data_IF_695046202528
#
_entry.id   IF_695046202528
#
_cell.length_a   1.000
_cell.length_b   1.000
_cell.length_c   1.000
_cell.angle_alpha   90.00
_cell.angle_beta   90.00
_cell.angle_gamma   90.00
#
_symmetry.space_group_name_H-M   'P 1'
#
loop_
_entity.id
_entity.type
_entity.pdbx_description
1 polymer ?
#
# COMPACT_ATOMS: atom_id res chain seq x y z
N UNK A 1 -12.47 1.61 3.80
CA UNK A 1 -10.81 2.18 3.23
C UNK A 1 -11.17 3.15 2.20
N UNK A 2 -11.25 1.95 0.88
CA UNK A 2 -11.61 2.86 -0.30
C UNK A 2 -13.01 4.18 -0.48
N UNK A 3 -13.95 3.12 0.01
CA UNK A 3 -15.37 4.00 -0.36
C UNK A 3 -15.03 5.47 0.51
N UNK A 4 -14.68 5.88 1.99
CA UNK A 4 -14.21 6.66 2.92
C UNK A 4 -13.36 7.86 1.86
N UNK A 5 -12.22 7.47 1.02
CA UNK A 5 -11.32 7.89 0.21
C UNK A 5 -12.19 8.37 -0.65
N UNK A 6 -13.08 7.45 -1.31
CA UNK A 6 -13.86 7.89 -1.97
C UNK A 6 -14.92 9.30 -2.39
N UNK A 7 -15.33 8.86 -0.88
CA UNK A 7 -15.90 10.26 -0.07
C UNK A 7 -15.42 11.54 0.24
N UNK A 8 -14.50 11.12 0.21
CA UNK A 8 -13.55 12.68 0.47
C UNK A 8 -12.95 13.28 -0.65
N UNK A 9 -13.83 12.46 -1.69
CA UNK A 9 -13.13 13.43 -3.19
C UNK A 9 -11.92 12.59 -4.17
N UNK A 10 -11.10 12.12 -3.53
CA UNK A 10 -9.94 11.75 -3.89
C UNK A 10 -10.07 10.27 -4.99
N UNK A 11 -11.19 9.79 -5.59
CA UNK A 11 -11.35 9.11 -6.29
C UNK A 11 -12.13 9.80 -6.79
N UNK A 12 -12.84 9.27 -8.58
CA UNK A 12 -13.94 10.05 -9.28
C UNK A 12 -15.45 9.63 -8.54
N UNK A 13 -16.34 10.60 -8.83
CA UNK A 13 -17.85 10.90 -8.36
C UNK A 13 -18.46 9.50 -8.44
N UNK A 14 -18.09 8.89 -9.46
CA UNK A 14 -18.76 7.76 -9.66
C UNK A 14 -18.49 6.81 -9.27
N UNK A 15 -17.71 6.29 -7.79
CA UNK A 15 -17.28 5.50 -7.36
C UNK A 15 -17.98 5.58 -6.15
N UNK A 16 -18.61 6.89 -5.87
CA UNK A 16 -19.25 6.81 -4.32
C UNK A 16 -20.78 6.21 -4.67
N UNK A 17 -20.88 6.01 -5.79
CA UNK A 17 -22.47 5.71 -6.25
C UNK A 17 -22.80 4.45 -4.80
N UNK A 18 -24.43 4.36 -4.85
CA UNK A 18 -24.45 3.29 -4.01
C UNK A 18 -25.73 2.97 -4.36
N UNK A 19 -26.04 1.44 -4.52
CA UNK A 19 -27.11 0.95 -4.83
C UNK A 19 -28.17 0.78 -3.19
N UNK A 20 -29.58 0.48 -3.51
CA UNK A 20 -30.74 0.57 -2.58
C UNK A 20 -30.49 -0.26 -1.13
N UNK A 21 -29.27 -0.81 -1.37
CA UNK A 21 -28.83 -1.96 0.08
C UNK A 21 -27.80 -0.69 0.26
N UNK A 22 -27.22 0.45 0.32
CA UNK A 22 -25.97 0.95 1.00
C UNK A 22 -24.67 0.41 0.10
N UNK A 23 -24.91 -0.54 -1.15
CA UNK A 23 -23.52 -1.15 -1.60
C UNK A 23 -23.32 0.06 -2.59
N UNK A 24 -21.26 0.41 -2.61
CA UNK A 24 -20.74 1.11 -3.43
C UNK A 24 -20.63 0.01 -4.86
N UNK A 25 -21.44 0.24 -6.12
CA UNK A 25 -21.09 -1.50 -6.47
C UNK A 25 -20.17 -0.64 -7.35
N UNK A 26 -20.09 0.20 -8.03
CA UNK A 26 -18.80 0.90 -8.82
C UNK A 26 -17.80 0.23 -8.58
N UNK A 27 -17.23 0.57 -7.16
CA UNK A 27 -16.36 0.59 -6.16
C UNK A 27 -16.06 -1.06 -6.14
N UNK A 28 -17.01 -1.87 -5.74
CA UNK A 28 -16.37 -3.33 -5.90
C UNK A 28 -16.62 -4.11 -6.89
N UNK A 29 -17.39 -3.28 -8.11
CA UNK A 29 -16.72 -4.36 -9.09
C UNK A 29 -15.28 -3.91 -9.73
N UNK A 30 -14.95 -2.45 -9.65
CA UNK A 30 -13.37 -1.99 -10.05
C UNK A 30 -12.50 -2.60 -8.87
N UNK A 31 -12.58 -2.96 -7.81
CA UNK A 31 -11.81 -4.70 -6.68
C UNK A 31 -11.99 -5.38 -7.25
N UNK A 32 -12.91 -5.70 -7.62
CA UNK A 32 -13.00 -7.47 -8.23
C UNK A 32 -11.95 -7.74 -9.34
N UNK A 33 -12.48 -6.56 -10.44
CA UNK A 33 -11.81 -6.82 -12.00
C UNK A 33 -9.74 -6.64 -11.78
N UNK A 34 -9.54 -5.60 -10.67
CA UNK A 34 -7.41 -5.22 -10.35
C UNK A 34 -7.90 -6.46 -9.60
N UNK A 35 -8.06 -7.43 -9.01
CA UNK A 35 -7.86 -8.45 -8.32
C UNK A 35 -8.09 -9.48 -9.12
N UNK A 36 -8.61 -9.88 -9.77
CA UNK A 36 -8.30 -10.40 -11.32
C UNK A 36 -7.46 -10.68 -12.11
N UNK A 37 -7.17 -9.42 -12.50
CA UNK A 37 -5.70 -8.92 -13.12
C UNK A 37 -4.66 -9.12 -12.27
N UNK A 38 -4.90 -9.33 -11.42
CA UNK A 38 -2.91 -9.53 -10.38
C UNK A 38 -3.30 -10.83 -9.99
N UNK A 39 -4.90 -11.57 -9.90
CA UNK A 39 -4.98 -12.96 -10.02
C UNK A 39 -4.19 -13.76 -11.34
N UNK A 40 -4.70 -13.40 -12.54
CA UNK A 40 -4.48 -13.68 -13.71
C UNK A 40 -2.94 -13.89 -13.94
N UNK A 41 -2.36 -12.11 -13.42
CA UNK A 41 -0.89 -12.49 -13.78
C UNK A 41 -0.08 -12.84 -13.03
N UNK A 42 -0.34 -13.63 -11.73
CA UNK A 42 0.11 -14.21 -10.29
C UNK A 42 0.10 -15.92 -11.53
N UNK A 43 -1.17 -16.09 -11.77
CA UNK A 43 -1.28 -17.44 -12.52
C UNK A 43 -0.52 -18.07 -13.88
N UNK A 44 -0.78 -16.94 -14.87
CA UNK A 44 -0.29 -17.02 -16.11
C UNK A 44 1.23 -16.59 -16.08
N UNK A 45 1.88 -15.58 -14.96
CA UNK A 45 3.48 -14.85 -15.52
C UNK A 45 4.49 -15.83 -15.59
N UNK A 46 4.28 -17.07 -15.56
CA UNK A 46 5.39 -17.53 -15.45
C UNK A 46 6.12 -18.01 -13.80
N UNK A 47 6.95 -18.98 -13.92
CA UNK A 47 7.51 -19.92 -12.54
C UNK A 47 6.99 -20.52 -11.58
N UNK A 48 6.21 -21.07 -12.28
CA UNK A 48 5.20 -22.14 -11.64
C UNK A 48 4.43 -21.40 -10.28
N UNK A 49 3.86 -22.44 -9.65
CA UNK A 49 3.19 -21.90 -8.68
C UNK A 49 3.29 -21.67 -7.39
N UNK A 50 4.82 -22.00 -6.90
CA UNK A 50 5.62 -21.60 -5.86
C UNK A 50 5.90 -20.32 -6.02
N UNK A 51 6.22 -20.22 -7.16
CA UNK A 51 6.95 -18.37 -7.23
C UNK A 51 6.23 -17.31 -7.46
N UNK A 52 4.98 -17.59 -8.32
CA UNK A 52 3.44 -16.87 -7.97
C UNK A 52 2.71 -16.53 -6.61
N UNK A 53 2.96 -17.75 -5.65
CA UNK A 53 2.57 -17.44 -4.57
C UNK A 53 3.40 -16.89 -3.70
N UNK A 54 4.37 -17.28 -3.18
CA UNK A 54 5.87 -16.67 -2.47
C UNK A 54 5.81 -14.91 -3.17
N UNK A 55 5.48 -14.91 -4.10
CA UNK A 55 5.49 -13.35 -5.08
C UNK A 55 4.54 -12.83 -4.23
N UNK A 56 3.16 -13.21 -4.13
CA UNK A 56 1.74 -12.67 -3.82
C UNK A 56 1.78 -11.74 -2.36
N UNK A 57 2.30 -13.33 -1.90
CA UNK A 57 2.71 -12.85 -0.17
C UNK A 57 3.35 -11.62 -0.07
N UNK A 58 4.52 -11.91 -0.16
CA UNK A 58 5.59 -10.97 -0.55
C UNK A 58 5.15 -9.47 -1.13
N UNK A 59 4.39 -9.35 -2.37
CA UNK A 59 3.87 -8.04 -2.55
C UNK A 59 3.04 -7.82 -1.52
N UNK A 60 2.35 -8.54 -0.67
CA UNK A 60 1.22 -8.07 0.33
C UNK A 60 2.19 -7.63 1.31
N UNK A 61 2.73 -8.16 1.48
CA UNK A 61 3.94 -7.48 2.64
C UNK A 61 4.52 -6.17 2.54
N UNK A 62 5.18 -6.05 1.14
CA UNK A 62 5.74 -4.56 0.62
C UNK A 62 5.02 -3.65 0.43
N UNK A 63 3.42 -3.74 0.17
CA UNK A 63 2.67 -3.04 -0.08
C UNK A 63 2.17 -2.39 1.44
N UNK A 64 2.01 -3.17 2.30
CA UNK A 64 1.84 -2.76 4.04
C UNK A 64 3.16 -2.32 4.29
N UNK A 65 4.56 -2.31 4.21
CA UNK A 65 5.24 -1.70 4.60
C UNK A 65 5.75 -0.39 3.94
N UNK A 66 4.58 0.03 2.90
CA UNK A 66 5.10 1.41 2.01
C UNK A 66 4.00 2.01 3.18
N UNK A 67 3.06 1.53 3.54
CA UNK A 67 1.55 1.92 4.03
C UNK A 67 2.46 2.69 5.34
N UNK A 68 3.15 1.85 6.09
CA UNK A 68 3.87 1.97 7.02
C UNK A 68 4.89 3.25 7.40
N UNK A 69 5.78 3.47 6.54
CA UNK A 69 6.64 4.42 5.98
C UNK A 69 5.96 5.58 5.41
N UNK A 70 4.92 5.93 4.97
CA UNK A 70 4.16 7.02 5.12
C UNK A 70 3.36 7.20 6.37
N UNK A 71 2.52 6.35 7.15
CA UNK A 71 1.97 6.19 8.57
C UNK A 71 3.52 6.82 9.30
N UNK A 72 4.43 6.26 9.34
CA UNK A 72 5.41 7.00 9.96
C UNK A 72 6.49 8.30 10.09
N UNK A 73 6.01 8.91 8.31
CA UNK A 73 6.22 10.19 7.96
C UNK A 73 4.96 11.17 8.31
N UNK A 74 4.06 11.16 8.12
CA UNK A 74 2.93 11.68 9.11
C UNK A 74 3.15 11.63 10.17
N UNK A 75 3.39 10.68 11.19
CA UNK A 75 3.32 10.82 12.72
C UNK A 75 4.69 11.83 12.63
N UNK A 76 6.19 11.55 12.05
CA UNK A 76 6.89 12.78 12.43
C UNK A 76 7.00 14.39 12.43
N UNK A 77 5.73 14.06 10.90
CA UNK A 77 5.51 15.95 10.71
C UNK A 77 4.36 16.23 11.65
N UNK A 78 3.55 15.48 12.07
CA UNK A 78 2.52 15.69 12.94
C UNK A 78 3.37 16.39 14.45
N UNK A 79 4.22 15.62 14.98
CA UNK A 79 5.11 16.07 15.91
C UNK A 79 5.61 16.99 15.75
N UNK A 80 6.60 17.21 14.98
CA UNK A 80 7.31 18.69 14.38
C UNK A 80 6.44 19.56 13.99
N UNK A 81 4.93 19.45 13.67
CA UNK A 81 4.64 21.03 12.77
C UNK A 81 3.56 21.06 13.14
N UNK A 82 3.00 20.26 14.47
CA UNK A 82 1.21 20.10 14.81
C UNK A 82 1.49 19.77 16.56
N UNK A 83 2.33 19.95 17.26
CA UNK A 83 2.45 19.43 18.79
C UNK A 83 1.48 19.59 19.95
N UNK A 84 0.90 21.06 19.56
CA UNK A 84 -0.03 21.75 20.27
C UNK A 84 -1.61 21.18 19.73
N UNK A 85 -1.40 20.05 18.86
CA UNK A 85 -3.28 20.16 18.78
C UNK A 85 -3.62 19.31 19.62
N UNK A 86 -5.23 19.46 20.22
CA UNK A 86 -5.44 18.86 20.90
C UNK A 86 -6.10 16.87 20.80
N UNK A 87 -5.29 16.18 21.05
CA UNK A 87 -5.60 14.37 20.83
C UNK A 87 -6.25 14.08 21.79
N UNK A 88 -7.05 13.03 21.43
CA UNK A 88 -7.42 12.03 22.13
C UNK A 88 -6.96 11.07 23.16
N UNK A 89 -6.00 10.81 22.51
CA UNK A 89 -4.93 10.12 23.12
C UNK A 89 -3.38 10.71 23.06
N UNK A 90 -2.53 10.68 24.01
CA UNK A 90 -1.32 11.49 24.20
C UNK A 90 -0.11 10.07 23.96
N UNK A 91 0.41 9.55 23.35
CA UNK A 91 2.11 8.46 23.81
C UNK A 91 2.27 9.36 24.99
N UNK A 92 2.26 8.82 26.26
CA UNK A 92 3.35 9.10 27.54
C UNK A 92 4.87 9.18 26.80
N UNK A 93 5.11 10.21 27.80
CA UNK A 93 6.66 10.23 27.15
C UNK A 93 6.42 12.08 26.42
N UNK A 94 7.97 12.81 26.34
CA UNK A 94 7.70 14.19 25.99
C UNK A 94 8.25 13.65 24.13
N UNK A 95 8.26 15.04 23.80
CA UNK A 95 8.23 15.32 22.07
C UNK A 95 9.66 14.41 21.88
N UNK A 96 10.36 14.07 22.31
CA UNK A 96 11.76 13.49 22.58
C UNK A 96 11.46 11.62 22.14
N UNK A 97 10.92 11.22 23.16
CA UNK A 97 10.55 9.56 23.50
C UNK A 97 9.34 9.51 21.97
N UNK A 98 8.52 10.60 21.71
CA UNK A 98 7.64 10.32 20.67
C UNK A 98 8.25 10.30 19.42
N UNK A 99 9.28 10.92 18.96
CA UNK A 99 10.12 11.29 17.84
C UNK A 99 11.05 9.86 18.29
N UNK A 100 11.50 9.19 19.04
CA UNK A 100 12.66 8.22 19.17
C UNK A 100 11.76 7.29 18.75
N UNK A 101 10.45 7.03 18.99
CA UNK A 101 9.62 5.69 18.44
C UNK A 101 9.42 5.61 17.17
N UNK A 102 8.90 6.72 16.67
CA UNK A 102 8.41 7.25 15.81
C UNK A 102 9.68 6.71 14.76
N UNK A 103 10.89 7.02 14.72
CA UNK A 103 11.88 6.92 14.01
C UNK A 103 12.43 5.14 14.19
N UNK A 104 12.55 4.83 15.26
CA UNK A 104 12.61 3.25 15.55
C UNK A 104 12.08 2.80 14.30
N UNK A 105 10.51 2.92 14.71
CA UNK A 105 9.45 2.31 13.57
C UNK A 105 9.81 2.58 12.71
N UNK A 106 9.95 3.68 11.83
CA UNK A 106 10.42 3.90 10.69
C UNK A 106 11.86 2.86 9.97
N UNK A 107 12.82 3.00 10.61
CA UNK A 107 14.07 2.10 10.52
C UNK A 107 13.79 0.84 9.83
N UNK A 108 12.94 0.41 11.12
CA UNK A 108 12.24 -1.19 11.28
C UNK A 108 11.81 -1.29 9.89
N UNK A 109 10.65 -0.80 9.59
CA UNK A 109 10.03 -1.19 8.57
C UNK A 109 10.44 -0.47 6.95
N UNK A 110 11.93 0.37 6.47
CA UNK A 110 12.55 0.17 5.82
C UNK A 110 13.41 -0.82 5.79
N UNK A 111 14.07 -1.30 6.87
CA UNK A 111 14.85 -2.70 6.94
C UNK A 111 13.78 -3.61 6.79
N UNK A 112 13.00 -3.90 7.26
CA UNK A 112 12.05 -4.95 6.73
C UNK A 112 11.38 -4.85 4.91
N UNK A 113 11.67 -3.71 4.43
CA UNK A 113 10.93 -3.66 3.02
C UNK A 113 12.24 -4.37 2.58
N UNK A 114 13.50 -3.70 2.82
CA UNK A 114 14.66 -4.12 1.79
C UNK A 114 14.54 -5.69 1.80
N UNK A 115 14.76 -6.23 2.88
CA UNK A 115 14.85 -7.88 3.67
C UNK A 115 13.20 -8.36 2.58
N UNK A 116 12.13 -7.71 2.36
CA UNK A 116 11.54 -8.60 2.01
C UNK A 116 11.41 -8.61 -0.04
N UNK A 117 12.45 -8.20 0.02
CA UNK A 117 13.22 -8.24 -1.55
C UNK A 117 14.35 -9.23 -1.98
N UNK A 118 14.43 -10.20 -0.32
CA UNK A 118 15.47 -11.02 -0.36
C UNK A 118 14.77 -12.68 -0.94
N UNK A 119 15.10 -12.79 -2.30
CA UNK A 119 14.66 -14.30 -2.45
C UNK A 119 14.04 -15.17 -1.46
N UNK A 120 13.20 -15.84 -0.99
CA UNK A 120 12.90 -16.89 -0.21
C UNK A 120 14.19 -17.99 -0.49
N UNK A 121 14.40 -18.71 0.09
CA UNK A 121 15.30 -19.75 0.18
C UNK A 121 14.88 -21.10 -0.59
N UNK A 122 13.53 -21.21 -0.72
CA UNK A 122 12.95 -22.02 -1.71
C UNK A 122 13.11 -22.08 -3.15
N UNK A 123 13.53 -20.81 -3.61
CA UNK A 123 13.38 -20.39 -4.87
C UNK A 123 15.33 -20.46 -5.54
N UNK A 124 15.13 -21.41 -6.45
CA UNK A 124 16.75 -21.71 -7.30
C UNK A 124 16.67 -21.37 -8.68
N UNK A 125 17.95 -20.72 -9.23
CA UNK A 125 18.47 -20.09 -10.27
C UNK A 125 17.05 -19.93 -11.19
N UNK A 126 16.55 -19.65 -12.07
CA UNK A 126 16.10 -19.13 -12.71
C UNK A 126 15.01 -18.29 -11.69
N UNK A 127 14.04 -19.29 -11.04
CA UNK A 127 13.12 -19.03 -10.40
C UNK A 127 13.19 -17.70 -9.19
N UNK A 128 14.75 -17.40 -8.87
CA UNK A 128 14.92 -16.27 -8.32
C UNK A 128 15.20 -14.80 -9.05
N UNK A 129 15.07 -15.28 -10.24
CA UNK A 129 14.92 -13.96 -11.66
C UNK A 129 13.62 -13.53 -11.65
N UNK A 130 12.88 -14.69 -12.11
CA UNK A 130 11.93 -14.36 -12.18
C UNK A 130 10.39 -13.67 -10.75
N UNK A 131 10.99 -14.60 -9.44
CA UNK A 131 10.52 -13.64 -8.73
C UNK A 131 10.86 -11.88 -8.32
N UNK A 132 12.50 -11.81 -8.44
CA UNK A 132 12.13 -10.52 -8.14
C UNK A 132 11.96 -9.64 -9.64
N UNK A 133 11.77 -9.88 -10.50
CA UNK A 133 11.69 -8.86 -11.95
C UNK A 133 9.65 -8.82 -11.68
N UNK A 134 8.69 -10.44 -11.21
CA UNK A 134 7.56 -10.00 -10.98
C UNK A 134 7.21 -9.09 -9.69
N UNK A 135 8.11 -9.19 -8.92
CA UNK A 135 8.08 -8.35 -7.84
C UNK A 135 8.12 -6.64 -7.56
N UNK A 136 9.48 -6.67 -8.31
CA UNK A 136 9.72 -5.41 -8.44
C UNK A 136 8.75 -4.71 -9.07
N UNK A 137 8.00 -5.08 -10.77
CA UNK A 137 7.33 -4.33 -11.58
C UNK A 137 5.75 -4.21 -10.86
N UNK A 138 5.73 -5.40 -10.54
CA UNK A 138 4.35 -5.05 -9.52
C UNK A 138 3.92 -4.21 -8.27
N UNK A 139 5.89 -3.91 -7.56
CA UNK A 139 6.09 -2.93 -6.21
C UNK A 139 5.74 -2.10 -7.11
N UNK A 140 6.18 -1.53 -8.54
CA UNK A 140 6.35 -0.01 -8.79
C UNK A 140 4.53 0.28 -9.58
N UNK A 141 4.02 -0.67 -10.00
CA UNK A 141 3.16 -0.65 -10.67
C UNK A 141 1.90 -0.21 -9.54
N UNK A 142 1.61 -0.85 -8.39
CA UNK A 142 1.03 -0.99 -7.38
C UNK A 142 1.64 0.88 -6.69
N UNK A 143 2.53 1.28 -6.22
CA UNK A 143 3.13 2.10 -5.42
C UNK A 143 2.66 3.53 -6.53
N UNK A 144 2.46 3.52 -8.03
CA UNK A 144 2.62 4.62 -8.89
C UNK A 144 0.99 4.57 -9.16
N UNK A 145 0.21 3.83 -8.85
CA UNK A 145 -1.51 3.40 -9.07
C UNK A 145 -2.01 5.25 -8.55
N UNK A 146 -1.45 5.40 -6.91
CA UNK A 146 -2.15 6.80 -5.97
C UNK A 146 -1.53 7.16 -6.45
N UNK A 147 -0.43 8.10 -7.40
CA UNK A 147 -0.21 9.24 -7.45
C UNK A 147 -0.87 9.34 -8.84
N UNK A 148 -0.63 8.52 -9.57
CA UNK A 148 -1.50 9.00 -10.71
C UNK A 148 -3.08 9.48 -10.87
N UNK A 149 -3.60 8.40 -9.53
CA UNK A 149 -4.57 8.86 -9.28
C UNK A 149 -5.39 10.47 -8.66
N UNK A 150 -4.14 10.68 -7.47
CA UNK A 150 -3.62 12.06 -7.00
C UNK A 150 -3.39 12.62 -8.28
N UNK A 151 -2.59 12.69 -9.09
CA UNK A 151 -2.65 13.50 -10.02
C UNK A 151 -3.43 14.00 -10.90
N UNK A 152 -4.34 13.11 -11.70
CA UNK A 152 -5.85 12.85 -12.44
C UNK A 152 -6.93 13.55 -11.25
N UNK A 153 -6.96 13.57 -10.01
CA UNK A 153 -7.92 14.58 -8.85
C UNK A 153 -8.37 15.85 -9.64
N UNK A 154 -8.02 16.25 -9.92
CA UNK A 154 -8.24 17.46 -10.43
C UNK A 154 -9.28 17.65 -11.54
N UNK A 155 -8.91 17.14 -12.59
CA UNK A 155 -9.99 16.13 -13.91
C UNK A 155 -11.42 15.80 -13.83
N UNK A 156 -11.13 15.49 -12.59
CA UNK A 156 -12.69 14.50 -12.01
C UNK A 156 -12.89 15.15 -11.21
N UNK A 157 -13.12 15.98 -10.59
CA UNK A 157 -14.09 17.17 -9.37
C UNK A 157 -14.21 18.69 -9.98
N UNK A 158 -13.22 18.15 -11.56
CA UNK A 158 -14.27 19.61 -12.17
C UNK A 158 -15.41 19.14 -12.95
#
# INVERSE_FOLDING_TARGET
GMYAAAKKGLLPKKLTEVNNHEVPVPLVLVQGLVVTIWAAVLTFGGGGNNVSFLTAISLTVVIYLVGYLLFFIGYIILILKHGDLKRAYHVPGGKTFKMIVAIAGFAVSVFALVISFVPPSQLTGKSVSEYLTILSISFIVTVLIPFIIYALHDKWNK
#
